data_IF_040797886605
#
_entry.id   IF_040797886605
#
_cell.length_a   1.000
_cell.length_b   1.000
_cell.length_c   1.000
_cell.angle_alpha   90.00
_cell.angle_beta   90.00
_cell.angle_gamma   90.00
#
_symmetry.space_group_name_H-M   'P 1'
#
loop_
_entity.id
_entity.type
_entity.pdbx_description
1 polymer ?
#
# COMPACT_ATOMS: atom_id res chain seq x y z
N UNK A 1 -14.02 -17.52 9.61
CA UNK A 1 -14.48 -18.17 10.59
C UNK A 1 -15.19 -19.44 11.28
N UNK A 2 -16.45 -19.88 10.53
CA UNK A 2 -16.62 -21.23 10.95
C UNK A 2 -15.87 -22.29 10.41
N UNK A 3 -14.85 -22.14 9.27
CA UNK A 3 -13.92 -23.13 8.46
C UNK A 3 -12.85 -23.17 9.57
N UNK A 4 -12.52 -22.13 10.56
CA UNK A 4 -11.30 -22.06 11.20
C UNK A 4 -11.86 -22.50 13.16
N UNK A 5 -12.96 -23.21 13.19
CA UNK A 5 -13.79 -23.24 14.07
C UNK A 5 -14.09 -22.55 15.14
N UNK A 6 -14.29 -21.00 15.15
CA UNK A 6 -14.62 -20.18 15.31
C UNK A 6 -16.25 -19.34 14.89
N UNK A 7 -17.11 -19.65 15.96
CA UNK A 7 -18.78 -19.53 16.30
C UNK A 7 -18.83 -17.39 16.47
N UNK A 8 -19.58 -17.20 15.54
CA UNK A 8 -20.14 -15.40 15.32
C UNK A 8 -21.18 -15.43 16.59
N UNK A 9 -21.20 -14.85 17.52
CA UNK A 9 -21.81 -15.05 18.54
C UNK A 9 -23.08 -13.55 18.61
N UNK A 10 -22.18 -12.48 17.66
CA UNK A 10 -22.76 -11.30 17.52
C UNK A 10 -22.14 -10.24 16.49
N UNK A 11 -22.81 -10.11 15.45
CA UNK A 11 -22.35 -9.41 14.40
C UNK A 11 -23.28 -8.06 14.52
N UNK A 12 -23.15 -6.65 14.29
CA UNK A 12 -23.76 -5.41 14.10
C UNK A 12 -22.66 -4.38 13.22
N UNK A 13 -23.43 -3.88 12.13
CA UNK A 13 -22.97 -2.49 11.45
C UNK A 13 -22.87 -1.31 12.43
N UNK A 14 -22.46 -0.56 11.76
CA UNK A 14 -22.36 1.01 12.25
C UNK A 14 -21.90 1.94 11.25
N UNK A 15 -22.47 3.06 11.29
CA UNK A 15 -22.11 4.26 10.29
C UNK A 15 -20.55 4.54 10.35
N UNK A 16 -20.26 4.66 9.16
CA UNK A 16 -18.70 5.22 9.12
C UNK A 16 -18.54 6.64 10.46
N UNK A 17 -17.22 6.79 10.87
CA UNK A 17 -17.27 7.77 12.04
C UNK A 17 -17.81 7.74 13.08
N UNK A 18 -18.23 6.71 13.25
CA UNK A 18 -19.27 6.75 14.57
C UNK A 18 -18.26 6.78 15.54
N UNK A 19 -19.07 7.77 16.62
CA UNK A 19 -18.19 8.09 17.90
C UNK A 19 -18.79 7.47 19.21
N UNK A 20 -19.90 7.14 18.94
CA UNK A 20 -20.59 6.43 20.35
C UNK A 20 -21.27 5.23 20.13
N UNK A 21 -20.41 3.75 20.07
CA UNK A 21 -20.75 2.42 20.34
C UNK A 21 -20.80 1.74 21.36
N UNK A 22 -21.82 2.29 22.23
CA UNK A 22 -21.93 1.87 23.82
C UNK A 22 -22.87 0.56 23.79
N UNK A 23 -24.31 1.12 22.72
CA UNK A 23 -24.94 -0.05 22.69
C UNK A 23 -25.08 -0.94 22.31
N UNK A 24 -24.01 -1.20 20.87
CA UNK A 24 -23.52 -2.54 20.16
C UNK A 24 -22.69 -3.23 20.93
N UNK A 25 -21.91 -2.59 22.17
CA UNK A 25 -20.62 -2.89 23.16
C UNK A 25 -21.35 -3.42 24.24
N UNK A 26 -22.40 -2.80 24.51
CA UNK A 26 -23.50 -3.56 25.69
C UNK A 26 -24.20 -5.39 25.08
N UNK A 27 -24.59 -4.94 24.26
CA UNK A 27 -24.91 -5.93 23.53
C UNK A 27 -23.82 -7.49 23.20
N UNK A 28 -22.64 -6.81 22.53
CA UNK A 28 -22.05 -7.72 22.20
C UNK A 28 -21.52 -8.60 23.53
N UNK A 29 -20.67 -7.60 24.85
CA UNK A 29 -20.94 -8.24 26.39
C UNK A 29 -22.35 -9.41 26.92
N UNK A 30 -23.10 -9.38 26.36
CA UNK A 30 -24.37 -9.56 26.94
C UNK A 30 -24.22 -11.43 26.21
N UNK A 31 -23.46 -10.96 25.18
CA UNK A 31 -22.92 -12.54 24.21
C UNK A 31 -21.76 -13.06 24.81
N UNK A 32 -21.43 -12.68 25.99
CA UNK A 32 -20.03 -13.40 26.72
C UNK A 32 -18.62 -13.57 25.46
N UNK A 33 -18.64 -12.87 23.96
CA UNK A 33 -17.55 -13.39 23.27
C UNK A 33 -16.28 -13.57 23.63
N UNK A 34 -15.42 -14.69 23.13
CA UNK A 34 -13.50 -14.79 23.75
C UNK A 34 -13.18 -13.41 22.85
N UNK A 35 -13.61 -12.87 21.61
CA UNK A 35 -12.44 -11.97 20.83
C UNK A 35 -13.87 -11.14 20.35
N UNK A 36 -13.22 -9.74 20.25
CA UNK A 36 -13.96 -8.64 19.66
C UNK A 36 -13.23 -8.14 18.65
N UNK A 37 -13.94 -8.48 17.56
CA UNK A 37 -13.06 -7.91 16.37
C UNK A 37 -13.95 -7.00 15.53
N UNK A 38 -13.29 -5.83 15.17
CA UNK A 38 -13.72 -4.64 14.32
C UNK A 38 -13.22 -4.29 12.57
N UNK A 39 -13.98 -4.38 12.39
CA UNK A 39 -13.35 -3.26 10.50
C UNK A 39 -13.85 -2.22 10.77
N UNK A 40 -12.99 -1.47 11.16
CA UNK A 40 -13.20 0.05 11.27
C UNK A 40 -12.15 0.70 11.04
N UNK A 41 -11.85 2.43 10.71
CA UNK A 41 -10.96 3.13 11.29
C UNK A 41 -10.77 3.64 12.48
N UNK A 42 -9.68 4.69 12.63
CA UNK A 42 -8.24 4.78 13.79
C UNK A 42 -9.81 5.88 14.55
N UNK A 43 -11.00 6.34 14.28
CA UNK A 43 -11.89 6.57 15.20
C UNK A 43 -12.69 5.87 15.70
N UNK A 44 -13.33 4.78 15.46
CA UNK A 44 -13.64 3.60 15.55
C UNK A 44 -13.23 2.93 16.68
N UNK A 45 -11.85 2.63 16.50
CA UNK A 45 -11.05 1.42 17.48
C UNK A 45 -10.28 2.71 18.46
N UNK A 46 -10.46 3.84 18.91
CA UNK A 46 -10.66 4.44 19.65
C UNK A 46 -11.77 4.48 20.66
N UNK A 47 -13.25 4.93 20.38
CA UNK A 47 -14.05 4.65 20.72
C UNK A 47 -14.42 3.27 21.24
N UNK A 48 -14.37 2.17 20.41
CA UNK A 48 -14.69 0.73 21.04
C UNK A 48 -13.97 0.32 22.32
N UNK A 49 -12.59 0.93 22.21
CA UNK A 49 -11.57 0.24 23.82
C UNK A 49 -11.93 1.42 24.61
N UNK A 50 -11.79 3.15 24.82
CA UNK A 50 -11.82 3.38 25.64
C UNK A 50 -13.98 3.30 26.21
N UNK A 51 -14.95 2.80 25.22
CA UNK A 51 -15.85 2.58 25.81
C UNK A 51 -16.22 1.03 26.48
N UNK A 52 -15.65 0.44 25.89
CA UNK A 52 -15.34 -0.97 26.72
C UNK A 52 -14.32 -1.40 27.50
N UNK A 53 -13.96 -0.42 28.28
CA UNK A 53 -13.24 -0.13 29.27
C UNK A 53 -14.38 0.97 30.50
N UNK A 54 -15.11 1.50 29.60
CA UNK A 54 -16.50 2.68 30.76
C UNK A 54 -16.97 1.34 31.10
N UNK A 55 -17.71 0.31 30.12
CA UNK A 55 -18.47 -0.29 30.64
C UNK A 55 -17.86 -2.42 31.38
N UNK A 56 -16.74 -2.07 31.28
CA UNK A 56 -16.04 -3.00 31.98
C UNK A 56 -16.50 -4.84 30.69
N UNK A 57 -16.41 -3.96 29.70
CA UNK A 57 -16.23 -4.93 28.86
C UNK A 57 -14.94 -5.68 28.57
N UNK A 58 -14.39 -6.83 28.78
CA UNK A 58 -13.02 -7.45 28.78
C UNK A 58 -13.24 -8.76 28.30
N UNK A 59 -13.06 -8.75 26.64
CA UNK A 59 -13.14 -10.34 26.35
C UNK A 59 -11.09 -10.19 26.05
N UNK A 60 -11.25 -11.41 25.77
CA UNK A 60 -9.75 -12.52 25.74
C UNK A 60 -8.77 -11.49 24.74
N UNK A 61 -9.42 -10.73 23.98
CA UNK A 61 -8.72 -10.19 22.94
C UNK A 61 -9.71 -9.28 21.86
N UNK A 62 -8.80 -7.88 21.34
CA UNK A 62 -9.40 -6.87 20.70
C UNK A 62 -8.38 -7.30 19.45
N UNK A 63 -9.42 -6.99 18.48
CA UNK A 63 -8.81 -7.26 17.04
C UNK A 63 -9.46 -6.29 16.46
N UNK A 64 -8.42 -5.32 15.64
CA UNK A 64 -9.33 -4.33 14.85
C UNK A 64 -8.43 -4.11 13.33
N UNK A 65 -8.72 -3.41 12.25
CA UNK A 65 -8.17 -3.53 10.68
C UNK A 65 -7.17 -2.18 10.59
N UNK A 66 -7.50 -0.98 11.07
CA UNK A 66 -6.79 -0.20 10.89
C UNK A 66 -6.26 0.52 12.02
N UNK A 67 -7.16 1.01 13.14
CA UNK A 67 -5.93 1.57 14.24
C UNK A 67 -4.92 1.61 14.75
N UNK A 68 -4.70 0.00 15.25
CA UNK A 68 -3.05 0.03 16.16
C UNK A 68 -2.05 0.25 15.19
N UNK A 69 -2.15 0.13 13.79
CA UNK A 69 -0.87 0.40 12.78
C UNK A 69 -0.63 2.72 13.07
N UNK A 70 -1.37 2.83 13.72
CA UNK A 70 -1.03 4.82 13.38
C UNK A 70 -0.80 4.86 14.95
N UNK A 71 0.11 5.95 14.83
CA UNK A 71 1.15 6.40 15.95
C UNK A 71 -0.16 7.28 16.71
N UNK A 72 -1.43 7.56 16.20
CA UNK A 72 -2.54 8.27 16.99
C UNK A 72 -3.03 7.30 17.93
N UNK A 73 -3.22 6.29 17.58
CA UNK A 73 -3.72 4.96 18.36
C UNK A 73 -2.60 5.04 19.63
N UNK A 74 -1.76 4.66 19.56
CA UNK A 74 -0.65 4.54 20.67
C UNK A 74 -0.97 5.77 21.13
N UNK A 75 -0.46 6.80 21.24
CA UNK A 75 -0.65 8.01 22.11
C UNK A 75 -2.03 8.54 22.59
N UNK A 76 -3.16 8.34 22.09
CA UNK A 76 -4.31 8.46 22.62
C UNK A 76 -4.72 7.59 23.54
N UNK A 77 -4.30 5.98 23.27
CA UNK A 77 -4.67 5.02 24.39
C UNK A 77 -3.78 4.47 25.96
N UNK A 78 -2.43 5.00 25.14
CA UNK A 78 -1.37 4.84 26.12
C UNK A 78 -1.41 3.37 26.80
N UNK A 79 -1.82 3.30 28.19
CA UNK A 79 -1.90 1.79 28.52
C UNK A 79 -2.88 1.00 28.01
N UNK A 80 -3.90 1.67 27.44
CA UNK A 80 -5.11 1.12 27.04
C UNK A 80 -4.84 0.13 25.60
N UNK A 81 -4.15 0.49 25.19
CA UNK A 81 -3.35 0.01 23.51
C UNK A 81 -2.87 -1.39 24.07
N UNK A 82 -2.11 -1.83 24.80
CA UNK A 82 -1.65 -2.89 25.09
C UNK A 82 -2.32 -4.17 25.07
N UNK A 83 -1.85 -5.54 24.20
CA UNK A 83 -2.40 -6.36 23.90
C UNK A 83 -3.94 -6.09 22.72
N UNK A 84 -3.84 -5.21 22.07
CA UNK A 84 -4.74 -5.21 20.75
C UNK A 84 -3.91 -5.85 19.64
N UNK A 85 -4.71 -6.32 18.74
CA UNK A 85 -4.07 -7.07 17.76
C UNK A 85 -4.64 -5.80 16.65
N UNK A 86 -3.53 -6.12 15.51
CA UNK A 86 -4.14 -5.21 14.49
C UNK A 86 -3.55 -5.87 13.52
N UNK A 87 -5.20 -5.34 12.30
CA UNK A 87 -4.03 -5.99 10.86
C UNK A 87 -3.30 -4.80 10.39
N UNK A 88 -2.54 -5.79 9.95
CA UNK A 88 -1.22 -4.56 9.12
C UNK A 88 -0.44 -5.44 8.07
N UNK A 89 -0.41 -4.98 7.11
CA UNK A 89 0.13 -5.64 5.36
C UNK A 89 2.23 -5.24 5.53
N UNK A 90 2.38 -3.97 6.50
CA UNK A 90 3.93 -3.95 6.41
C UNK A 90 4.27 -3.42 7.75
N UNK A 91 5.41 -3.87 8.55
CA UNK A 91 6.22 -3.29 9.23
C UNK A 91 7.84 -3.14 8.97
N UNK A 92 8.37 -2.59 9.64
CA UNK A 92 9.74 -2.29 9.93
C UNK A 92 10.60 -3.63 10.35
N UNK A 93 10.05 -4.49 10.89
CA UNK A 93 10.34 -5.90 11.12
C UNK A 93 10.27 -7.19 10.00
N UNK A 94 9.56 -6.52 8.84
CA UNK A 94 9.15 -7.75 7.65
C UNK A 94 10.94 -7.87 7.59
N UNK A 95 11.31 -8.99 6.72
CA UNK A 95 12.93 -9.09 6.30
C UNK A 95 12.83 -9.16 4.55
N UNK A 96 11.84 -8.25 3.90
CA UNK A 96 12.08 -7.98 2.54
C UNK A 96 13.36 -7.14 2.26
N UNK A 97 13.54 -7.69 1.07
CA UNK A 97 14.69 -6.84 0.49
C UNK A 97 14.73 -6.43 -1.17
N UNK A 98 15.01 -5.15 -1.08
CA UNK A 98 14.79 -4.59 -2.53
C UNK A 98 15.98 -4.14 -3.09
N UNK A 99 16.27 -3.49 -4.57
CA UNK A 99 17.55 -2.77 -4.88
C UNK A 99 16.99 -1.39 -5.04
N UNK A 100 15.62 -0.69 -4.11
CA UNK A 100 15.32 0.41 -4.53
C UNK A 100 15.93 1.18 -2.94
N UNK A 101 15.99 2.72 -3.10
CA UNK A 101 16.82 3.45 -2.13
C UNK A 101 16.59 3.02 -0.97
N UNK A 102 15.82 2.61 -0.17
CA UNK A 102 15.16 2.13 1.28
C UNK A 102 16.33 0.85 1.43
N UNK A 103 16.27 -0.35 0.58
CA UNK A 103 16.92 -1.22 0.33
C UNK A 103 15.98 -2.40 1.17
N UNK A 104 15.25 -1.85 2.73
CA UNK A 104 14.88 -2.59 3.54
C UNK A 104 13.84 -2.24 4.62
N UNK A 105 12.79 -2.74 4.87
CA UNK A 105 11.93 -2.01 5.92
C UNK A 105 12.53 -1.59 6.98
N UNK A 106 13.48 -2.07 7.62
CA UNK A 106 14.19 -1.16 8.94
C UNK A 106 15.27 0.16 8.40
N UNK A 107 15.57 -0.50 7.37
CA UNK A 107 16.46 1.17 6.74
C UNK A 107 15.00 2.34 5.80
N UNK A 108 14.00 1.79 5.76
CA UNK A 108 13.17 2.69 5.47
C UNK A 108 12.45 3.52 6.42
N UNK A 109 12.42 2.90 7.82
CA UNK A 109 11.69 3.35 8.95
C UNK A 109 12.76 4.56 9.98
N UNK A 110 13.95 3.92 10.04
CA UNK A 110 15.40 5.05 10.39
C UNK A 110 15.19 6.05 9.18
N UNK A 111 15.19 6.23 7.93
CA UNK A 111 15.06 7.12 7.40
C UNK A 111 13.82 8.16 7.39
N UNK A 112 12.74 7.51 7.34
CA UNK A 112 11.55 8.13 7.56
C UNK A 112 10.97 9.28 9.16
N UNK A 113 12.15 8.17 10.18
CA UNK A 113 12.23 8.73 11.47
C UNK A 113 13.11 10.28 11.39
N UNK A 114 14.19 9.66 10.69
CA UNK A 114 14.86 11.19 10.52
C UNK A 114 14.13 12.32 9.85
N UNK A 115 13.57 12.08 8.73
CA UNK A 115 12.74 12.81 7.96
C UNK A 115 12.04 13.75 8.46
N UNK A 116 10.92 13.01 9.72
CA UNK A 116 9.26 13.30 9.74
C UNK A 116 9.06 12.82 11.87
N UNK A 117 9.82 12.74 11.64
CA UNK A 117 10.63 12.54 13.64
C UNK A 117 9.55 11.90 14.46
N UNK A 118 8.72 10.71 13.51
CA UNK A 118 8.24 9.41 14.34
C UNK A 118 7.87 8.54 13.07
N UNK A 119 7.90 7.24 13.48
CA UNK A 119 7.70 6.26 13.07
C UNK A 119 6.41 6.16 11.35
N UNK A 120 6.80 5.09 10.65
CA UNK A 120 5.94 5.36 9.76
C UNK A 120 4.48 4.52 9.73
N UNK A 121 3.61 4.80 9.74
CA UNK A 121 2.45 3.59 9.38
C UNK A 121 2.49 2.86 8.35
N UNK A 122 1.63 2.09 8.27
CA UNK A 122 1.72 0.78 6.79
C UNK A 122 1.35 1.90 5.48
N UNK A 123 0.25 2.75 5.72
CA UNK A 123 0.09 3.29 4.72
C UNK A 123 0.91 4.57 4.32
N UNK A 124 1.88 5.02 4.81
CA UNK A 124 3.16 5.99 4.37
C UNK A 124 3.98 4.72 3.44
N UNK A 125 3.82 3.73 3.85
CA UNK A 125 5.34 2.25 3.14
C UNK A 125 4.72 1.99 1.74
N UNK A 126 3.07 2.14 2.00
CA UNK A 126 2.41 1.53 0.95
C UNK A 126 2.04 3.21 -0.51
N UNK A 127 2.09 4.06 0.50
CA UNK A 127 2.23 5.60 -0.90
C UNK A 127 3.88 5.56 -0.99
N UNK A 128 4.86 5.53 -0.27
CA UNK A 128 6.33 4.79 -1.02
C UNK A 128 6.67 4.12 -1.73
N UNK A 129 5.82 3.24 -1.82
CA UNK A 129 6.07 2.17 -2.39
C UNK A 129 5.51 1.92 -4.01
N UNK A 130 4.43 3.07 -4.13
CA UNK A 130 3.79 3.21 -5.53
C UNK A 130 4.40 4.66 -6.08
N UNK A 131 5.30 5.09 -5.25
CA UNK A 131 6.60 6.30 -5.86
C UNK A 131 7.65 5.12 -5.96
N UNK A 132 8.05 4.52 -5.44
CA UNK A 132 9.49 3.36 -6.06
C UNK A 132 8.87 2.77 -7.52
N UNK A 133 7.85 2.36 -7.63
CA UNK A 133 7.38 1.48 -8.66
C UNK A 133 7.13 2.66 -10.02
N UNK A 134 6.49 3.59 -9.77
CA UNK A 134 6.90 4.90 -10.74
C UNK A 134 8.27 5.56 -11.46
N UNK A 135 8.81 5.20 -10.19
CA UNK A 135 10.14 5.36 -10.73
C UNK A 135 10.94 4.15 -11.92
N UNK A 136 10.68 2.93 -11.04
CA UNK A 136 11.16 1.78 -11.39
C UNK A 136 10.55 1.68 -12.96
N UNK A 137 9.29 2.12 -13.45
CA UNK A 137 8.81 1.91 -14.58
C UNK A 137 8.95 3.46 -15.73
N UNK A 138 9.65 4.25 -14.80
CA UNK A 138 9.95 5.71 -15.92
C UNK A 138 11.50 5.03 -16.53
N UNK A 139 12.23 4.52 -15.23
CA UNK A 139 13.72 4.13 -15.32
C UNK A 139 13.44 2.94 -16.82
N UNK A 140 12.68 2.29 -16.57
CA UNK A 140 12.76 0.75 -17.77
C UNK A 140 12.48 1.36 -18.90
N UNK A 141 10.80 2.19 -18.94
CA UNK A 141 10.34 2.47 -20.22
C UNK A 141 10.98 3.73 -20.83
N UNK A 142 11.61 5.01 -19.67
CA UNK A 142 11.76 5.96 -20.81
C UNK A 142 11.13 6.57 -19.84
N UNK A 143 11.64 8.44 -19.79
CA UNK A 143 11.13 9.90 -19.30
C UNK A 143 9.86 9.90 -20.40
N UNK A 144 8.45 10.11 -19.35
CA UNK A 144 7.44 10.39 -20.47
C UNK A 144 6.60 11.46 -19.84
N UNK A 145 6.66 12.74 -20.58
CA UNK A 145 5.74 14.23 -20.32
C UNK A 145 4.82 14.38 -21.40
N UNK A 146 3.95 14.85 -20.88
CA UNK A 146 3.15 15.47 -21.75
C UNK A 146 2.84 16.71 -21.78
N UNK A 147 2.19 17.20 -23.38
CA UNK A 147 2.15 18.77 -23.78
C UNK A 147 0.64 18.69 -23.10
N UNK A 148 0.10 20.22 -23.27
CA UNK A 148 -0.88 20.55 -23.19
C UNK A 148 -2.18 19.87 -23.55
N UNK A 149 -1.77 19.18 -25.01
CA UNK A 149 -2.95 18.46 -25.62
C UNK A 149 -3.02 16.64 -25.10
N UNK A 150 -2.14 16.45 -24.56
CA UNK A 150 -1.63 15.00 -23.58
C UNK A 150 -1.10 14.30 -24.75
N UNK A 151 -0.03 14.96 -25.42
CA UNK A 151 0.52 13.90 -25.96
C UNK A 151 2.24 13.88 -25.82
N UNK A 152 2.76 12.61 -25.98
CA UNK A 152 4.23 12.56 -25.47
C UNK A 152 4.66 13.53 -25.98
N UNK A 153 5.48 14.52 -25.22
CA UNK A 153 6.82 15.33 -25.58
C UNK A 153 7.71 14.89 -25.56
N UNK A 154 8.16 13.58 -24.86
CA UNK A 154 9.97 13.78 -24.18
C UNK A 154 10.54 12.71 -24.84
N UNK A 155 9.52 11.38 -25.14
CA UNK A 155 10.07 10.17 -25.59
C UNK A 155 9.61 10.00 -26.62
N UNK A 156 10.50 10.49 -27.93
CA UNK A 156 10.73 9.76 -29.39
C UNK A 156 10.20 8.07 -29.81
N UNK A 157 9.19 8.00 -30.54
CA UNK A 157 8.86 6.90 -31.16
C UNK A 157 10.66 6.34 -32.15
N UNK A 158 10.82 5.41 -31.68
CA UNK A 158 12.15 4.60 -32.36
C UNK A 158 11.10 4.08 -33.71
N UNK A 159 12.12 4.09 -34.57
CA UNK A 159 12.01 3.49 -36.16
C UNK A 159 12.54 1.90 -36.33
N UNK A 160 11.95 1.33 -36.76
CA UNK A 160 12.50 -0.17 -36.91
C UNK A 160 12.48 -0.77 -38.45
N UNK A 161 13.29 -1.39 -38.68
CA UNK A 161 13.25 -2.18 -40.26
C UNK A 161 13.63 -3.16 -39.76
N UNK A 162 13.04 -4.19 -40.96
CA UNK A 162 13.54 -5.58 -40.97
C UNK A 162 14.45 -5.31 -42.30
N UNK A 163 16.15 -6.34 -41.79
CA UNK A 163 16.85 -6.39 -42.73
C UNK A 163 17.32 -7.65 -42.95
N UNK A 164 17.91 -8.05 -43.84
CA UNK A 164 18.30 -9.33 -43.84
C UNK A 164 17.95 -10.80 -42.96
N UNK A 165 16.40 -10.68 -42.64
CA UNK A 165 16.36 -11.26 -41.89
C UNK A 165 16.02 -11.02 -40.38
N UNK A 166 15.92 -10.05 -39.89
CA UNK A 166 16.45 -9.70 -38.43
C UNK A 166 15.62 -7.93 -38.63
N UNK A 167 15.29 -8.09 -37.17
CA UNK A 167 14.58 -6.74 -37.25
C UNK A 167 15.56 -5.55 -35.91
N UNK A 168 15.54 -4.29 -36.78
CA UNK A 168 16.85 -3.59 -36.38
C UNK A 168 16.12 -1.98 -36.02
N UNK A 169 16.83 -1.35 -35.01
CA UNK A 169 16.22 0.35 -35.33
C UNK A 169 17.44 1.17 -35.91
N UNK A 170 16.79 1.77 -36.48
CA UNK A 170 17.20 2.62 -38.08
C UNK A 170 17.08 4.12 -37.60
N UNK A 171 16.04 4.47 -36.56
CA UNK A 171 16.09 6.28 -35.91
C UNK A 171 15.65 6.19 -34.76
N UNK A 172 16.14 6.97 -34.10
CA UNK A 172 16.76 7.88 -34.22
C UNK A 172 18.19 8.03 -33.79
N UNK A 173 18.67 8.64 -34.57
CA UNK A 173 20.39 8.08 -35.46
C UNK A 173 21.48 7.54 -34.98
N UNK A 174 21.17 8.36 -33.10
CA UNK A 174 22.08 8.58 -32.11
C UNK A 174 21.90 6.67 -31.14
N UNK A 175 20.73 6.04 -31.63
CA UNK A 175 20.41 4.78 -31.05
C UNK A 175 20.43 3.68 -32.08
N UNK A 176 20.30 4.18 -33.73
CA UNK A 176 20.41 3.33 -34.62
C UNK A 176 21.38 2.24 -34.80
N UNK A 177 21.13 1.06 -34.47
CA UNK A 177 21.55 0.01 -35.08
C UNK A 177 22.52 0.00 -36.46
N UNK A 178 21.83 0.35 -37.49
CA UNK A 178 22.06 0.51 -38.25
C UNK A 178 21.25 1.69 -39.60
N UNK A 179 21.80 1.94 -40.50
CA UNK A 179 21.00 2.73 -41.62
C UNK A 179 19.96 2.17 -42.43
N UNK A 180 19.22 2.63 -42.21
CA UNK A 180 17.68 2.28 -43.09
C UNK A 180 18.10 2.31 -44.38
N UNK A 181 17.21 0.78 -45.13
CA UNK A 181 17.64 0.46 -46.51
C UNK A 181 16.45 1.46 -47.49
N UNK A 182 16.91 2.79 -47.62
CA UNK A 182 16.22 3.59 -48.60
C UNK A 182 17.07 4.20 -50.14
N UNK A 183 15.98 4.09 -51.26
CA UNK A 183 14.53 3.47 -51.29
C UNK A 183 14.24 2.23 -50.90
N UNK A 184 13.04 1.83 -50.77
CA UNK A 184 13.21 0.26 -50.53
C UNK A 184 12.99 -0.42 -51.78
N UNK A 185 13.97 -1.29 -52.48
CA UNK A 185 14.29 -1.62 -53.69
C UNK A 185 12.53 -2.51 -54.00
N UNK A 186 12.68 -2.79 -55.70
CA UNK A 186 11.78 -3.12 -56.34
C UNK A 186 11.13 -5.02 -55.81
N UNK A 187 10.33 -4.88 -55.82
CA UNK A 187 10.05 -6.29 -55.17
C UNK A 187 11.02 -7.61 -55.98
N UNK A 188 11.21 -7.65 -57.12
CA UNK A 188 11.82 -8.06 -57.83
C UNK A 188 13.47 -8.49 -57.82
N UNK A 189 13.69 -7.38 -56.90
CA UNK A 189 15.46 -7.30 -56.37
C UNK A 189 15.68 -7.69 -54.99
N UNK A 190 14.16 -8.37 -54.28
CA UNK A 190 14.06 -8.26 -52.98
C UNK A 190 14.66 -9.92 -52.52
#
# INVERSE_FOLDING_TARGET
MRQKGLQVVYSQKYPNASTDLRAPLTEAKGKNPDLLLNSGHLQESLAIVQQAKELGFSPKGFGFSVGPGTPDFQTTLQNDANYVLGGVQWTPALKYHGDDLFQTPEAYNTLYKQTFGYEPAYQSADATAVGVAFVKAIEFYGHIQFDERGINATKPMAVEQWQNGRRVTVWPTDVAEVKALWPMPAWSAR
#
